data_IF_168560625955
#
_entry.id   IF_168560625955
#
_cell.length_a   1.000
_cell.length_b   1.000
_cell.length_c   1.000
_cell.angle_alpha   90.00
_cell.angle_beta   90.00
_cell.angle_gamma   90.00
#
_symmetry.space_group_name_H-M   'P 1'
#
loop_
_entity.id
_entity.type
_entity.pdbx_description
1 polymer ?
#
# COMPACT_ATOMS: atom_id res chain seq x y z
N UNK A 1 4.93 -0.98 -32.86
CA UNK A 1 3.78 -1.01 -32.16
C UNK A 1 4.76 -0.09 -30.83
N UNK A 2 3.88 0.92 -30.51
CA UNK A 2 4.33 2.18 -29.42
C UNK A 2 4.26 1.40 -27.89
N UNK A 3 5.41 1.83 -27.01
CA UNK A 3 5.51 1.25 -25.94
C UNK A 3 4.26 2.23 -25.12
N UNK A 4 3.76 1.65 -24.33
CA UNK A 4 3.22 2.73 -23.30
C UNK A 4 4.00 3.57 -22.25
N UNK A 5 3.42 4.85 -22.06
CA UNK A 5 4.80 5.34 -21.08
C UNK A 5 4.54 4.75 -19.89
N UNK A 6 5.44 4.69 -19.17
CA UNK A 6 5.65 5.05 -17.37
C UNK A 6 5.96 5.85 -17.08
N UNK A 7 5.31 5.70 -16.02
CA UNK A 7 5.52 6.77 -14.39
C UNK A 7 5.74 6.33 -13.73
N UNK A 8 6.80 6.56 -12.65
CA UNK A 8 7.54 6.03 -11.92
C UNK A 8 7.13 7.14 -10.48
N UNK A 9 6.49 6.37 -9.88
CA UNK A 9 5.65 7.43 -8.49
C UNK A 9 6.61 6.76 -7.30
N UNK A 10 6.95 7.68 -7.18
CA UNK A 10 8.22 7.50 -5.68
C UNK A 10 7.54 9.04 -4.57
N UNK A 11 7.37 8.11 -2.94
CA UNK A 11 7.29 9.29 -2.14
C UNK A 11 8.59 10.43 -1.94
N UNK A 12 8.39 11.16 -2.09
CA UNK A 12 9.55 12.55 -1.73
C UNK A 12 10.53 12.45 -0.53
N UNK A 13 9.95 11.90 0.16
CA UNK A 13 10.41 11.46 1.69
C UNK A 13 11.02 9.98 1.88
N UNK A 14 11.29 9.00 1.02
CA UNK A 14 11.74 7.44 0.95
C UNK A 14 13.14 7.67 1.13
N UNK A 15 13.37 6.83 1.56
CA UNK A 15 15.13 6.03 1.76
C UNK A 15 15.56 6.23 0.42
N UNK A 16 17.09 6.50 0.55
CA UNK A 16 17.38 6.98 -0.62
C UNK A 16 18.26 5.07 -0.78
N UNK A 17 18.16 4.75 -2.24
CA UNK A 17 19.09 3.64 -2.47
C UNK A 17 17.84 1.93 -2.43
N UNK A 18 16.65 2.60 -2.70
CA UNK A 18 15.67 1.67 -2.53
C UNK A 18 15.94 0.67 -3.82
N UNK A 19 16.04 -0.28 -4.18
CA UNK A 19 15.80 -1.07 -6.01
C UNK A 19 14.43 -1.30 -6.25
N UNK A 20 13.35 -0.68 -5.60
CA UNK A 20 12.40 -0.27 -6.53
C UNK A 20 11.74 0.87 -6.41
N UNK A 21 10.96 1.31 -7.21
CA UNK A 21 10.08 2.49 -7.10
C UNK A 21 8.69 2.18 -6.35
N UNK A 22 8.09 3.38 -5.73
CA UNK A 22 6.72 2.81 -4.65
C UNK A 22 5.27 2.27 -5.38
N UNK A 23 5.24 3.25 -6.59
CA UNK A 23 4.60 2.58 -7.78
C UNK A 23 4.64 3.09 -8.82
N UNK A 24 4.30 2.53 -10.20
CA UNK A 24 4.91 2.60 -11.41
C UNK A 24 3.41 2.79 -12.63
N UNK A 25 3.10 3.47 -12.72
CA UNK A 25 1.81 3.74 -13.73
C UNK A 25 2.11 3.48 -15.44
N UNK A 26 1.41 2.39 -15.69
CA UNK A 26 1.92 2.17 -17.02
C UNK A 26 0.03 2.22 -18.11
N UNK A 27 0.32 3.25 -18.98
CA UNK A 27 -1.20 3.29 -19.44
C UNK A 27 -2.16 3.44 -18.43
N UNK A 28 -3.27 2.68 -17.90
CA UNK A 28 -3.99 2.85 -17.13
C UNK A 28 -4.22 1.81 -15.44
N UNK A 29 -2.91 1.50 -15.60
CA UNK A 29 -3.13 0.74 -14.72
C UNK A 29 -1.35 1.44 -14.00
N UNK A 30 -1.96 0.76 -12.30
CA UNK A 30 -1.42 1.69 -11.44
C UNK A 30 -0.66 0.27 -11.07
N UNK A 31 0.52 -0.30 -10.90
CA UNK A 31 1.39 -1.45 -10.07
C UNK A 31 2.23 -0.28 -8.64
N UNK A 32 1.48 -1.26 -7.65
CA UNK A 32 1.80 -0.96 -6.22
C UNK A 32 3.06 -1.52 -6.13
N UNK A 33 4.06 -1.17 -5.07
CA UNK A 33 5.02 -2.11 -4.34
C UNK A 33 4.53 -2.27 -3.40
N UNK A 34 4.68 -3.58 -2.58
CA UNK A 34 4.98 -4.13 -1.33
C UNK A 34 5.41 -2.92 -0.12
N UNK A 35 4.43 -2.70 0.86
CA UNK A 35 4.23 -2.07 2.06
C UNK A 35 4.58 -2.75 3.38
N UNK A 36 4.77 -2.85 4.83
CA UNK A 36 4.91 -2.92 5.40
C UNK A 36 5.32 -1.39 6.60
N UNK A 37 4.33 -1.78 7.87
CA UNK A 37 4.22 -0.42 8.60
C UNK A 37 5.46 -0.43 9.46
N UNK A 38 6.05 0.94 8.56
CA UNK A 38 6.79 1.26 10.19
C UNK A 38 7.42 2.50 9.53
N UNK A 39 7.57 2.47 11.16
CA UNK A 39 8.02 4.28 11.61
C UNK A 39 9.04 5.04 10.89
N UNK A 40 8.59 5.70 10.34
CA UNK A 40 9.70 7.02 9.27
C UNK A 40 10.98 7.76 10.69
N UNK A 41 10.58 7.99 11.73
CA UNK A 41 11.54 8.13 12.64
C UNK A 41 12.59 7.16 13.05
N UNK A 42 12.01 5.76 13.39
CA UNK A 42 12.76 4.98 14.13
C UNK A 42 13.21 3.69 13.20
N UNK A 43 12.56 3.77 11.80
CA UNK A 43 12.89 2.34 10.67
C UNK A 43 12.56 1.18 11.12
N UNK A 44 11.75 1.22 12.18
CA UNK A 44 11.36 0.26 12.84
C UNK A 44 9.57 -0.30 13.07
N UNK A 45 9.12 -1.52 12.86
CA UNK A 45 7.58 -1.90 13.09
C UNK A 45 7.30 -1.80 14.73
N UNK A 46 6.34 -0.38 14.98
CA UNK A 46 5.30 -0.38 15.95
C UNK A 46 5.68 -1.63 17.03
N UNK A 47 5.21 -1.68 18.44
CA UNK A 47 5.14 -2.91 19.00
C UNK A 47 3.60 -3.13 18.56
N UNK A 48 2.79 -2.11 18.40
CA UNK A 48 1.42 -2.63 18.33
C UNK A 48 0.96 -3.01 17.18
N UNK A 49 -0.03 -3.87 16.61
CA UNK A 49 -0.26 -3.91 15.42
C UNK A 49 -1.34 -2.94 14.88
N UNK A 50 -2.32 -2.63 15.89
CA UNK A 50 -2.97 -1.15 15.40
C UNK A 50 -2.42 -0.13 14.97
N UNK A 51 -1.15 0.39 15.82
CA UNK A 51 -0.25 1.57 15.26
C UNK A 51 0.74 0.94 13.92
N UNK A 52 0.94 -0.46 13.64
CA UNK A 52 1.71 -0.69 12.38
C UNK A 52 0.37 -0.76 11.25
N UNK A 53 -0.65 -1.48 11.48
CA UNK A 53 -1.05 -0.86 10.23
C UNK A 53 -1.94 0.26 9.99
N UNK A 54 -1.64 1.17 10.69
CA UNK A 54 -2.25 2.60 10.68
C UNK A 54 -1.17 3.19 9.70
N UNK A 55 0.48 3.00 9.95
CA UNK A 55 1.25 3.28 9.43
C UNK A 55 1.15 3.10 7.92
N UNK A 56 1.09 1.21 8.07
CA UNK A 56 1.05 0.54 6.43
C UNK A 56 -0.16 1.25 5.53
N UNK A 57 -1.61 1.74 6.23
CA UNK A 57 -2.40 2.08 5.11
C UNK A 57 -2.05 3.54 4.80
N UNK A 58 -1.68 4.79 6.20
CA UNK A 58 -1.11 5.84 5.53
C UNK A 58 -0.22 5.75 4.54
N UNK A 59 0.63 4.87 4.27
CA UNK A 59 1.89 4.68 3.44
C UNK A 59 1.14 4.32 1.83
N UNK A 60 0.47 3.60 1.97
CA UNK A 60 -0.62 3.35 0.62
C UNK A 60 -1.33 4.40 0.51
N UNK A 61 -2.29 4.90 1.19
CA UNK A 61 -2.62 5.80 0.92
C UNK A 61 -1.75 7.25 0.28
N UNK A 62 -0.55 7.75 1.02
CA UNK A 62 0.01 8.54 0.52
C UNK A 62 0.73 8.32 -0.98
N UNK A 63 0.67 6.97 -1.48
CA UNK A 63 1.59 6.48 -2.48
C UNK A 63 0.15 6.48 -3.83
N UNK A 64 -1.04 6.36 -3.48
CA UNK A 64 -2.06 6.61 -4.08
C UNK A 64 -2.71 7.89 -4.61
N UNK A 65 -1.99 8.90 -3.58
CA UNK A 65 -2.50 10.47 -3.73
C UNK A 65 -1.33 11.01 -4.46
N UNK A 66 -0.12 10.31 -4.28
CA UNK A 66 1.23 10.61 -5.14
C UNK A 66 0.35 10.79 -6.95
N UNK A 67 0.04 9.27 -7.07
CA UNK A 67 -0.01 8.76 -8.00
C UNK A 67 -1.60 9.51 -8.67
N UNK A 68 -2.28 10.58 -7.51
CA UNK A 68 -3.53 10.97 -8.26
C UNK A 68 -4.85 9.56 -8.07
N UNK A 69 -4.64 8.63 -7.15
CA UNK A 69 -5.81 7.84 -7.49
C UNK A 69 -6.16 7.75 -5.63
N UNK A 70 -6.92 6.73 -5.10
CA UNK A 70 -7.90 6.69 -3.65
C UNK A 70 -7.78 5.00 -4.27
N UNK A 71 -8.09 4.94 -2.66
CA UNK A 71 -8.31 3.61 -2.19
C UNK A 71 -9.29 2.81 -3.09
N UNK A 72 -10.52 3.65 -3.45
CA UNK A 72 -11.53 3.13 -4.27
C UNK A 72 -11.04 2.89 -5.78
N UNK A 73 -10.04 3.16 -6.06
CA UNK A 73 -9.25 2.65 -7.25
C UNK A 73 -8.77 1.00 -7.36
N UNK A 74 -8.34 0.50 -6.43
CA UNK A 74 -7.94 -0.79 -6.21
C UNK A 74 -8.90 -1.20 -6.68
N UNK A 75 -8.39 -2.84 -7.83
CA UNK A 75 -8.84 -3.90 -7.79
C UNK A 75 -8.33 -4.93 -7.17
N UNK A 76 -7.27 -4.88 -6.66
CA UNK A 76 -6.48 -6.48 -6.55
C UNK A 76 -5.54 -5.91 -5.26
N UNK A 77 -5.92 -6.39 -4.05
CA UNK A 77 -5.08 -6.56 -2.67
C UNK A 77 -4.73 -7.62 -2.37
N UNK A 78 -3.45 -7.83 -2.02
CA UNK A 78 -3.05 -9.09 -1.66
C UNK A 78 -2.19 -8.81 -0.01
N UNK A 79 -2.14 -9.66 0.70
CA UNK A 79 -1.65 -9.19 2.01
C UNK A 79 -0.76 -10.61 2.70
N UNK A 80 0.34 -10.64 2.71
CA UNK A 80 1.27 -11.48 3.71
C UNK A 80 1.26 -11.47 4.92
N UNK A 81 0.58 -12.31 5.54
CA UNK A 81 0.82 -12.13 7.26
C UNK A 81 2.13 -13.35 7.74
N UNK A 82 2.36 -13.38 9.19
CA UNK A 82 3.54 -14.46 9.55
C UNK A 82 1.90 -15.50 10.66
N UNK A 83 0.51 -14.53 10.58
CA UNK A 83 -0.02 -14.93 11.56
C UNK A 83 -1.45 -14.78 11.16
N UNK A 84 -2.11 -15.57 10.70
CA UNK A 84 -3.25 -15.93 9.98
C UNK A 84 -4.60 -15.48 11.23
N UNK A 85 -4.37 -15.67 12.82
CA UNK A 85 -5.09 -14.71 13.61
C UNK A 85 -5.27 -13.45 13.90
N UNK A 86 -4.83 -12.88 13.12
CA UNK A 86 -4.19 -11.25 12.96
C UNK A 86 -5.53 -10.82 11.86
N UNK A 87 -6.68 -12.14 11.05
CA UNK A 87 -7.07 -11.16 10.33
C UNK A 87 -8.52 -10.37 10.53
N UNK A 88 -9.16 -10.73 11.78
CA UNK A 88 -10.07 -9.97 12.13
C UNK A 88 -9.98 -8.10 12.52
N UNK A 89 -8.08 -8.32 13.04
CA UNK A 89 -7.81 -7.10 13.25
C UNK A 89 -7.46 -6.63 12.47
N UNK A 90 -6.85 -6.89 11.65
CA UNK A 90 -6.84 -6.54 9.87
C UNK A 90 -7.91 -6.11 9.54
N UNK A 91 -8.94 -6.99 9.40
CA UNK A 91 -10.07 -6.43 8.16
C UNK A 91 -11.02 -5.35 9.21
N UNK A 92 -10.92 -5.10 10.73
CA UNK A 92 -11.31 -4.08 11.08
C UNK A 92 -10.86 -2.71 10.73
N UNK A 93 -9.62 -2.43 10.83
CA UNK A 93 -9.36 -1.27 10.14
C UNK A 93 -8.99 -1.24 8.45
N UNK A 94 -9.48 -2.77 7.71
CA UNK A 94 -9.33 -2.48 6.57
C UNK A 94 -10.34 -2.10 5.52
N UNK A 95 -11.89 -2.36 6.00
CA UNK A 95 -13.04 -2.37 5.94
C UNK A 95 -13.17 -0.29 6.03
N UNK A 96 -12.91 -0.11 6.82
CA UNK A 96 -12.52 1.54 7.20
C UNK A 96 -12.45 2.31 6.17
N UNK A 97 -11.19 1.82 4.43
CA UNK A 97 -10.95 2.61 4.07
C UNK A 97 -11.09 2.68 2.79
N UNK A 98 -12.50 2.07 2.52
CA UNK A 98 -13.06 2.10 1.18
C UNK A 98 -14.53 2.60 1.32
N UNK A 99 -15.20 3.44 0.43
CA UNK A 99 -16.34 3.92 0.40
C UNK A 99 -16.96 3.43 -1.08
N UNK A 100 -16.77 2.62 -1.23
CA UNK A 100 -17.64 1.56 -2.76
C UNK A 100 -17.19 0.40 -2.49
N UNK A 101 -17.49 -0.64 -3.80
CA UNK A 101 -17.29 -2.01 -3.14
C UNK A 101 -15.67 -2.33 -3.18
N UNK A 102 -15.38 -3.35 -2.46
CA UNK A 102 -13.87 -3.84 -1.92
C UNK A 102 -13.33 -4.67 -3.27
N UNK A 103 -12.22 -4.49 -3.32
CA UNK A 103 -11.17 -4.90 -4.32
C UNK A 103 -11.13 -6.06 -3.85
N UNK A 104 -10.67 -7.44 -4.99
CA UNK A 104 -10.62 -8.61 -4.95
C UNK A 104 -9.54 -8.85 -4.43
N UNK A 105 -9.66 -9.55 -3.07
CA UNK A 105 -8.37 -9.75 -1.79
C UNK A 105 -8.09 -11.37 -1.60
N UNK A 106 -7.00 -10.85 -1.22
CA UNK A 106 -5.98 -12.45 -0.27
C UNK A 106 -5.22 -12.19 1.10
N UNK A 107 -5.78 -12.86 2.01
CA UNK A 107 -4.95 -12.95 2.87
C UNK A 107 -4.49 -14.11 3.37
N UNK A 108 -3.25 -14.56 3.12
CA UNK A 108 -2.54 -15.31 4.02
C UNK A 108 -0.95 -15.19 4.67
#
# INVERSE_FOLDING_TARGET
MSAQSRRYVNLPNRPVGLPFSDAVLVGDTLYISGRIGLDPATGEAPESVDAELKLLFEGFQSVLGEAGTTMDDLVWVQVYSPDVSLWQQFNAAYVKLFSREFPSFLFG
#
